data_IF_377660590663
#
_entry.id   IF_377660590663
#
_cell.length_a   1.000
_cell.length_b   1.000
_cell.length_c   1.000
_cell.angle_alpha   90.00
_cell.angle_beta   90.00
_cell.angle_gamma   90.00
#
_symmetry.space_group_name_H-M   'P 1'
#
loop_
_entity.id
_entity.type
_entity.pdbx_description
1 polymer ?
#
# COMPACT_ATOMS: atom_id res chain seq x y z
N UNK A 1 -34.60 -9.67 -30.68
CA UNK A 1 -33.58 -10.11 -29.08
C UNK A 1 -32.67 -9.52 -29.71
N UNK A 2 -32.18 -8.66 -30.59
CA UNK A 2 -30.97 -8.20 -31.50
C UNK A 2 -30.30 -7.15 -30.84
N UNK A 3 -31.10 -5.95 -29.95
CA UNK A 3 -30.79 -4.41 -29.76
C UNK A 3 -29.86 -4.67 -29.05
N UNK A 4 -30.01 -5.79 -27.77
CA UNK A 4 -29.26 -5.50 -26.31
C UNK A 4 -27.19 -5.68 -26.61
N UNK A 5 -27.45 -6.83 -27.79
CA UNK A 5 -25.80 -6.96 -27.64
C UNK A 5 -24.97 -5.68 -28.62
N UNK A 6 -26.06 -4.80 -29.49
CA UNK A 6 -24.70 -3.99 -30.19
C UNK A 6 -24.78 -2.78 -29.21
N UNK A 7 -25.67 -2.59 -28.22
CA UNK A 7 -25.39 -1.47 -27.26
C UNK A 7 -24.73 -1.57 -25.92
N UNK A 8 -24.18 -3.20 -25.90
CA UNK A 8 -22.88 -3.48 -24.83
C UNK A 8 -21.78 -3.36 -25.37
N UNK A 9 -21.61 -3.86 -26.71
CA UNK A 9 -20.05 -3.50 -27.47
C UNK A 9 -20.02 -2.39 -27.61
N UNK A 10 -20.52 -0.78 -28.03
CA UNK A 10 -20.23 -0.08 -28.37
C UNK A 10 -19.80 0.93 -26.87
N UNK A 11 -20.58 0.37 -25.74
CA UNK A 11 -20.42 0.99 -24.49
C UNK A 11 -18.80 0.46 -23.68
N UNK A 12 -18.53 -1.06 -24.19
CA UNK A 12 -17.45 -1.14 -23.99
C UNK A 12 -16.25 -0.70 -24.75
N UNK A 13 -15.97 -0.52 -26.00
CA UNK A 13 -15.19 0.32 -27.04
C UNK A 13 -14.73 1.72 -26.73
N UNK A 14 -16.20 2.65 -26.27
CA UNK A 14 -16.23 3.97 -25.64
C UNK A 14 -15.15 3.76 -24.22
N UNK A 15 -15.33 2.79 -23.21
CA UNK A 15 -14.69 2.35 -22.15
C UNK A 15 -13.15 2.40 -22.51
N UNK A 16 -12.65 1.52 -23.35
CA UNK A 16 -11.50 1.01 -24.06
C UNK A 16 -10.35 2.39 -24.14
N UNK A 17 -11.75 3.10 -25.31
CA UNK A 17 -10.82 4.21 -26.05
C UNK A 17 -10.23 4.93 -24.94
N UNK A 18 -11.03 5.25 -23.25
CA UNK A 18 -11.06 6.39 -22.49
C UNK A 18 -9.85 5.55 -21.68
N UNK A 19 -9.77 4.23 -21.69
CA UNK A 19 -8.51 3.92 -20.67
C UNK A 19 -7.47 4.13 -21.46
N UNK A 20 -7.26 3.94 -22.66
CA UNK A 20 -5.93 4.25 -23.72
C UNK A 20 -5.46 5.42 -23.79
N UNK A 21 -6.54 6.87 -23.73
CA UNK A 21 -6.37 8.11 -23.96
C UNK A 21 -5.91 8.22 -22.42
N UNK A 22 -5.85 8.17 -21.68
CA UNK A 22 -5.26 8.42 -19.87
C UNK A 22 -4.31 7.81 -19.64
N UNK A 23 -4.11 5.92 -20.48
CA UNK A 23 -2.58 5.89 -20.49
C UNK A 23 -1.82 6.94 -21.11
N UNK A 24 -1.79 6.89 -22.52
CA UNK A 24 -1.42 8.24 -22.94
C UNK A 24 -0.36 9.02 -22.71
N UNK A 25 -1.69 9.77 -22.12
CA UNK A 25 -1.96 11.19 -21.28
C UNK A 25 -0.66 10.90 -20.16
N UNK A 26 -0.96 9.96 -19.40
CA UNK A 26 0.18 9.66 -18.09
C UNK A 26 1.84 9.06 -18.54
N UNK A 27 1.32 8.51 -19.94
CA UNK A 27 2.92 8.47 -20.61
C UNK A 27 4.05 10.00 -21.07
N UNK A 28 2.64 10.62 -21.68
CA UNK A 28 3.54 12.00 -22.15
C UNK A 28 3.82 12.76 -20.72
N UNK A 29 2.97 12.82 -19.40
CA UNK A 29 3.61 13.77 -18.47
C UNK A 29 4.56 13.37 -18.15
N UNK A 30 4.59 12.19 -17.92
CA UNK A 30 6.11 11.55 -17.09
C UNK A 30 7.43 11.88 -17.86
N UNK A 31 7.05 11.62 -19.24
CA UNK A 31 7.79 11.96 -20.27
C UNK A 31 8.70 13.12 -20.32
N UNK A 32 7.44 14.52 -20.29
CA UNK A 32 7.78 15.38 -20.52
C UNK A 32 8.18 16.07 -18.95
N UNK A 33 8.05 15.22 -17.67
CA UNK A 33 8.30 15.75 -16.27
C UNK A 33 9.72 15.40 -16.33
N UNK A 34 10.63 14.35 -17.55
CA UNK A 34 11.98 13.69 -17.52
C UNK A 34 12.66 14.41 -18.58
N UNK A 35 11.92 15.58 -19.03
CA UNK A 35 12.89 16.20 -20.30
C UNK A 35 13.17 15.91 -21.72
N UNK A 36 12.35 14.51 -21.20
CA UNK A 36 12.87 13.50 -22.87
C UNK A 36 11.57 13.79 -24.28
N UNK A 37 12.43 14.57 -25.41
CA UNK A 37 12.03 14.23 -26.22
C UNK A 37 10.90 13.03 -26.94
N UNK A 38 9.82 13.43 -27.51
CA UNK A 38 9.35 11.60 -27.84
C UNK A 38 10.46 10.94 -28.78
N UNK A 39 11.16 11.78 -29.76
CA UNK A 39 12.43 10.46 -30.03
C UNK A 39 13.22 9.70 -29.31
N UNK A 40 13.76 10.68 -28.13
CA UNK A 40 14.42 10.18 -27.24
C UNK A 40 13.97 8.87 -26.25
N UNK A 41 12.42 9.01 -26.07
CA UNK A 41 11.84 7.96 -25.25
C UNK A 41 11.54 6.62 -26.59
N UNK A 42 11.19 6.96 -27.69
CA UNK A 42 10.99 5.84 -28.69
C UNK A 42 11.93 5.31 -28.73
N UNK A 43 13.51 6.12 -28.91
CA UNK A 43 14.83 5.39 -29.24
C UNK A 43 15.55 4.47 -28.13
N UNK A 44 15.00 4.96 -26.98
CA UNK A 44 14.73 4.07 -25.49
C UNK A 44 14.25 2.60 -25.60
N UNK A 45 12.51 2.62 -25.33
CA UNK A 45 11.82 1.91 -25.92
C UNK A 45 12.20 0.77 -26.97
N UNK A 46 12.58 1.07 -28.00
CA UNK A 46 13.09 0.37 -29.27
C UNK A 46 11.75 0.51 -30.09
N UNK A 47 10.65 1.80 -30.30
CA UNK A 47 10.09 1.74 -31.27
C UNK A 47 10.18 3.45 -31.66
N UNK A 48 9.26 2.87 -32.97
CA UNK A 48 8.86 4.36 -33.96
C UNK A 48 8.53 5.49 -33.21
N UNK A 49 9.20 6.37 -33.68
CA UNK A 49 8.34 8.18 -33.06
C UNK A 49 6.79 8.27 -32.96
N UNK A 50 6.47 7.34 -34.29
CA UNK A 50 5.22 7.37 -34.58
C UNK A 50 4.43 6.71 -33.76
N UNK A 51 4.82 4.99 -33.36
CA UNK A 51 4.56 4.39 -32.44
C UNK A 51 3.88 4.90 -31.10
N UNK A 52 4.83 5.81 -30.46
CA UNK A 52 4.83 6.81 -29.50
C UNK A 52 3.91 7.36 -29.46
N UNK A 53 3.85 8.55 -30.76
CA UNK A 53 2.55 9.33 -30.78
C UNK A 53 1.55 8.71 -30.44
N UNK A 54 1.21 7.29 -31.25
CA UNK A 54 -0.23 6.81 -31.42
C UNK A 54 -0.59 5.98 -29.92
N UNK A 55 0.44 6.15 -29.39
CA UNK A 55 0.12 5.53 -27.52
C UNK A 55 0.02 6.59 -26.69
N UNK A 56 0.84 8.01 -26.82
CA UNK A 56 0.54 8.95 -26.05
C UNK A 56 -1.09 9.12 -26.45
N UNK A 57 -1.47 9.60 -27.64
CA UNK A 57 -2.96 9.73 -27.90
C UNK A 57 -4.18 8.93 -27.92
N UNK A 58 -3.25 7.81 -27.10
CA UNK A 58 -4.60 6.65 -27.14
C UNK A 58 -4.68 6.11 -28.06
N UNK A 59 -4.55 6.20 -29.52
CA UNK A 59 -4.77 5.54 -30.72
C UNK A 59 -4.43 4.09 -31.25
N UNK A 60 -3.64 3.61 -29.97
CA UNK A 60 -3.21 2.02 -29.81
C UNK A 60 -2.80 1.98 -28.79
N UNK A 61 -2.88 0.47 -28.39
CA UNK A 61 -2.66 -0.44 -27.14
C UNK A 61 -1.39 -0.71 -27.22
N UNK A 62 -0.44 -0.03 -26.36
CA UNK A 62 0.96 -0.66 -26.46
C UNK A 62 0.71 -2.17 -25.88
N UNK A 63 1.68 -3.00 -26.34
CA UNK A 63 1.96 -4.46 -25.30
C UNK A 63 2.55 -4.52 -24.51
N UNK A 64 2.41 -5.78 -23.55
CA UNK A 64 2.59 -5.81 -22.19
C UNK A 64 4.20 -5.08 -22.37
N UNK A 65 5.11 -5.70 -23.41
CA UNK A 65 6.40 -5.68 -22.94
C UNK A 65 6.67 -4.45 -23.22
N UNK A 66 5.96 -3.37 -24.70
CA UNK A 66 5.96 -1.99 -25.26
C UNK A 66 5.94 -1.11 -23.35
N UNK A 67 4.65 -1.84 -22.70
CA UNK A 67 4.02 -0.55 -21.76
C UNK A 67 5.50 -1.03 -20.63
N UNK A 68 5.88 -2.27 -20.46
CA UNK A 68 6.99 -2.69 -19.77
C UNK A 68 8.72 -1.58 -20.08
N UNK A 69 8.99 -1.28 -21.00
CA UNK A 69 10.08 -0.84 -21.24
C UNK A 69 9.73 0.99 -21.29
N UNK A 70 8.70 0.90 -21.64
CA UNK A 70 7.93 2.46 -21.46
C UNK A 70 8.11 2.70 -19.93
N UNK A 71 7.61 2.15 -18.75
CA UNK A 71 7.70 2.29 -17.02
C UNK A 71 9.18 2.45 -17.21
N UNK A 72 9.87 1.12 -17.39
CA UNK A 72 11.34 1.58 -17.23
C UNK A 72 12.08 2.52 -17.25
N UNK A 73 12.07 3.31 -18.53
CA UNK A 73 12.29 4.35 -18.65
C UNK A 73 12.10 6.03 -18.35
N UNK A 74 10.57 5.74 -17.75
CA UNK A 74 9.95 6.66 -16.99
C UNK A 74 10.04 6.78 -15.67
N UNK A 75 10.84 5.47 -14.72
CA UNK A 75 10.79 5.44 -13.71
C UNK A 75 9.71 5.37 -12.99
N UNK A 76 9.07 4.76 -13.38
CA UNK A 76 7.52 4.13 -12.74
C UNK A 76 6.78 2.83 -12.98
N UNK A 77 6.16 2.38 -12.28
CA UNK A 77 5.20 0.98 -12.27
C UNK A 77 4.66 1.48 -13.55
N UNK A 78 4.44 -0.21 -14.17
CA UNK A 78 2.99 -0.50 -14.96
C UNK A 78 1.75 0.45 -14.12
N UNK A 79 1.80 0.03 -12.98
CA UNK A 79 0.01 -0.28 -12.19
C UNK A 79 0.52 1.52 -12.15
N UNK A 80 1.26 2.04 -11.97
CA UNK A 80 1.30 3.76 -11.68
C UNK A 80 0.68 4.43 -12.89
N UNK A 81 0.93 3.47 -14.29
CA UNK A 81 0.50 4.24 -15.46
C UNK A 81 -0.80 3.85 -16.07
N UNK A 82 -1.23 2.83 -15.47
CA UNK A 82 -2.68 1.87 -15.82
C UNK A 82 -3.38 2.50 -14.65
N UNK A 83 -3.33 2.92 -13.20
CA UNK A 83 -4.12 2.93 -12.41
C UNK A 83 -4.97 4.41 -12.65
N UNK A 84 -6.05 4.28 -12.29
CA UNK A 84 -7.38 5.16 -12.15
C UNK A 84 -7.49 5.56 -10.83
N UNK A 85 -7.29 7.72 -11.04
CA UNK A 85 -7.78 8.40 -10.30
C UNK A 85 -6.22 9.15 -9.98
N UNK A 86 -6.83 9.95 -8.47
CA UNK A 86 -6.43 10.79 -7.95
C UNK A 86 -5.82 9.98 -6.81
N UNK A 87 -4.56 10.20 -6.22
CA UNK A 87 -3.92 9.26 -5.06
C UNK A 87 -5.09 9.47 -4.41
N UNK A 88 -4.86 7.64 -3.82
CA UNK A 88 -6.59 6.98 -2.84
C UNK A 88 -6.10 7.80 -1.62
N UNK A 89 -6.68 8.95 -0.86
CA UNK A 89 -6.54 9.68 0.26
C UNK A 89 -7.70 8.95 1.29
N UNK A 90 -7.49 8.28 1.77
CA UNK A 90 -8.22 7.77 3.12
C UNK A 90 -8.08 8.52 4.32
N UNK A 91 -8.95 9.19 5.06
CA UNK A 91 -8.91 9.88 6.33
C UNK A 91 -9.79 8.82 7.45
N UNK A 92 -9.01 8.10 8.03
CA UNK A 92 -10.06 7.05 8.84
C UNK A 92 -10.04 8.33 10.42
N UNK A 93 -10.92 8.54 10.24
CA UNK A 93 -11.42 9.19 12.13
C UNK A 93 -11.50 8.50 12.97
N UNK A 94 -11.13 8.88 14.43
CA UNK A 94 -10.68 8.35 15.50
C UNK A 94 -12.05 7.30 15.99
N UNK A 95 -13.41 8.20 15.41
CA UNK A 95 -14.05 7.61 15.61
C UNK A 95 -15.31 6.34 14.87
N UNK A 96 -13.78 5.81 13.46
CA UNK A 96 -13.85 4.83 12.67
C UNK A 96 -12.86 3.96 12.56
N UNK A 97 -12.17 4.45 13.85
CA UNK A 97 -11.60 3.57 13.83
C UNK A 97 -11.74 1.72 14.65
N UNK A 98 -12.08 0.82 14.08
CA UNK A 98 -12.37 -0.46 15.04
C UNK A 98 -11.20 -1.02 15.80
N UNK A 99 -11.68 -1.61 17.14
CA UNK A 99 -11.04 -2.38 17.68
C UNK A 99 -10.48 -3.38 17.22
N UNK A 100 -9.06 -4.03 17.47
CA UNK A 100 -8.54 -5.28 17.00
C UNK A 100 -8.99 -6.35 17.59
N UNK A 101 -9.22 -5.82 19.07
CA UNK A 101 -9.67 -7.52 19.75
C UNK A 101 -10.99 -7.06 20.46
N UNK A 102 -11.12 -6.93 21.39
CA UNK A 102 -12.22 -6.77 22.49
C UNK A 102 -12.62 -4.91 22.53
N UNK A 103 -13.05 -4.68 22.81
CA UNK A 103 -13.67 -3.33 23.06
C UNK A 103 -12.87 -2.78 23.95
N UNK A 104 -12.40 -3.16 25.22
CA UNK A 104 -11.95 -3.10 26.34
C UNK A 104 -10.33 -3.10 26.64
N UNK A 105 -9.60 -4.18 25.44
CA UNK A 105 -8.28 -4.20 24.84
C UNK A 105 -7.87 -2.80 25.10
N UNK A 106 -8.19 -1.36 24.02
CA UNK A 106 -7.91 -0.03 24.54
C UNK A 106 -7.07 -0.22 22.37
N UNK A 107 -6.93 -1.64 22.08
CA UNK A 107 -5.98 -2.17 20.87
C UNK A 107 -7.13 -1.44 19.93
N UNK A 108 -6.48 -0.51 19.05
CA UNK A 108 -7.19 0.31 17.84
C UNK A 108 -6.55 -0.46 16.21
N UNK A 109 -6.99 -0.49 15.34
CA UNK A 109 -6.66 -0.66 14.20
C UNK A 109 -6.91 0.44 13.11
N UNK A 110 -5.80 1.21 12.80
CA UNK A 110 -5.55 2.48 11.89
C UNK A 110 -5.69 2.39 10.61
N UNK A 111 -5.96 1.59 10.03
CA UNK A 111 -6.29 1.57 8.63
C UNK A 111 -7.71 0.56 8.72
N UNK A 112 -8.24 1.25 6.95
CA UNK A 112 -9.38 0.04 7.13
C UNK A 112 -9.24 -1.31 6.64
N UNK A 113 -9.84 -1.94 7.36
CA UNK A 113 -10.10 -3.59 6.78
C UNK A 113 -10.19 -3.72 5.06
N UNK A 114 -9.82 -4.08 4.87
CA UNK A 114 -9.53 -4.28 2.83
C UNK A 114 -8.71 -2.86 1.94
N UNK A 115 -8.61 -1.95 2.97
CA UNK A 115 -7.11 -1.24 1.86
C UNK A 115 -5.96 -1.51 2.35
N UNK A 116 -5.24 -1.90 3.42
CA UNK A 116 -4.37 -2.68 3.99
C UNK A 116 -4.66 -4.10 2.98
N UNK A 117 -2.88 -4.40 2.45
CA UNK A 117 -2.73 -5.47 1.62
C UNK A 117 -2.89 -6.55 2.97
N UNK A 118 -2.98 -7.80 2.93
CA UNK A 118 -3.54 -8.74 4.13
C UNK A 118 -2.39 -9.35 4.60
N UNK A 119 -1.08 -8.68 4.35
CA UNK A 119 0.40 -8.35 4.64
C UNK A 119 0.44 -7.53 6.18
N UNK A 120 -0.18 -6.13 5.94
CA UNK A 120 -0.07 -5.10 7.12
C UNK A 120 -1.26 -4.86 7.46
N UNK A 121 -0.77 -4.77 8.98
CA UNK A 121 -1.85 -4.47 9.82
C UNK A 121 -1.12 -3.18 10.86
N UNK A 122 -1.79 -2.45 10.78
CA UNK A 122 -1.30 -0.50 11.98
C UNK A 122 -2.29 -0.43 12.87
N UNK A 123 -2.05 -0.74 14.22
CA UNK A 123 -2.32 -0.34 15.25
C UNK A 123 -2.16 0.56 16.36
N UNK A 124 -2.79 1.04 17.10
CA UNK A 124 -2.48 2.28 18.21
C UNK A 124 -3.03 1.10 19.54
N UNK A 125 -2.39 1.11 21.13
CA UNK A 125 -3.35 1.02 21.87
C UNK A 125 -2.91 2.01 22.88
N UNK A 126 -3.69 2.31 24.10
CA UNK A 126 -3.59 2.42 25.15
C UNK A 126 -4.06 1.61 26.61
N UNK A 127 -3.20 1.18 26.57
CA UNK A 127 -2.94 -0.31 27.77
C UNK A 127 -2.80 0.53 29.44
N UNK A 128 -3.38 0.20 30.24
CA UNK A 128 -3.45 0.51 31.77
C UNK A 128 -2.27 -0.62 32.30
N UNK A 129 -1.73 0.12 33.21
CA UNK A 129 -0.45 -0.37 34.23
C UNK A 129 -1.29 -2.07 34.76
N UNK A 130 -0.37 -2.78 34.57
CA UNK A 130 -0.67 -4.03 35.06
C UNK A 130 -1.40 -5.08 33.75
N UNK A 131 -1.72 -4.54 32.60
CA UNK A 131 -2.06 -5.00 31.60
C UNK A 131 -1.30 -5.99 31.19
N UNK A 132 -1.65 -7.10 30.20
CA UNK A 132 -0.49 -8.45 29.73
C UNK A 132 -1.22 -8.41 28.12
N UNK A 133 -0.75 -8.80 27.36
CA UNK A 133 -0.65 -9.79 26.17
C UNK A 133 0.57 -10.71 26.20
N UNK A 134 -0.45 -12.42 26.91
CA UNK A 134 0.05 -13.28 27.05
C UNK A 134 0.62 -13.65 25.73
N UNK A 135 1.52 -14.93 26.35
CA UNK A 135 2.54 -15.32 24.98
C UNK A 135 1.58 -15.84 23.95
N UNK A 136 1.83 -15.91 22.64
CA UNK A 136 1.79 -16.17 21.75
C UNK A 136 2.40 -15.81 20.54
N UNK A 137 2.80 -16.41 19.37
CA UNK A 137 3.61 -16.38 17.90
C UNK A 137 2.27 -15.72 17.08
N UNK A 138 2.70 -15.24 16.12
CA UNK A 138 2.18 -14.68 14.61
C UNK A 138 3.49 -14.82 13.19
N UNK A 139 2.45 -14.65 12.62
CA UNK A 139 3.14 -14.88 11.30
C UNK A 139 3.56 -13.54 10.84
N UNK A 140 5.81 -13.31 10.37
CA UNK A 140 6.04 -12.22 9.94
C UNK A 140 6.89 -11.62 10.75
N UNK A 141 6.78 -9.94 11.23
CA UNK A 141 7.66 -9.47 12.22
C UNK A 141 6.56 -8.17 12.54
N UNK A 142 6.97 -8.32 13.68
CA UNK A 142 6.48 -6.81 14.46
C UNK A 142 7.32 -5.87 14.39
N UNK A 143 7.16 -4.80 14.50
CA UNK A 143 7.41 -3.45 14.87
C UNK A 143 6.82 -2.61 15.99
N UNK A 144 6.95 -2.43 16.96
CA UNK A 144 6.34 -1.52 17.75
C UNK A 144 7.04 -0.01 18.67
N UNK A 145 6.39 1.22 18.26
CA UNK A 145 7.46 2.19 18.84
C UNK A 145 6.18 2.97 20.41
N UNK A 146 7.10 3.11 21.60
CA UNK A 146 6.47 3.23 22.46
C UNK A 146 6.09 4.76 22.48
N UNK A 147 5.20 5.07 22.60
CA UNK A 147 5.12 7.01 22.61
C UNK A 147 4.87 7.52 24.05
N UNK A 148 4.30 6.91 25.05
CA UNK A 148 4.36 6.66 26.64
C UNK A 148 4.42 5.82 27.75
N UNK A 149 5.26 6.02 28.56
CA UNK A 149 4.75 4.91 29.60
C UNK A 149 6.24 4.19 29.37
N UNK A 150 5.65 2.91 30.05
CA UNK A 150 7.05 1.38 30.28
C UNK A 150 6.20 0.25 29.74
N UNK A 151 6.75 -0.80 29.31
CA UNK A 151 6.24 -2.23 29.01
C UNK A 151 7.60 -2.77 29.22
N UNK A 152 7.35 -4.17 29.08
CA UNK A 152 8.70 -4.93 28.99
C UNK A 152 7.48 -5.94 28.19
N UNK A 153 8.87 -6.59 26.96
CA UNK A 153 8.26 -7.10 25.90
C UNK A 153 9.50 -8.02 26.00
N UNK A 154 9.06 -9.57 25.70
CA UNK A 154 9.30 -10.62 25.71
C UNK A 154 9.27 -11.37 24.62
N UNK A 155 10.74 -11.77 24.20
CA UNK A 155 10.73 -12.68 23.27
C UNK A 155 11.59 -13.59 22.88
N UNK A 156 11.14 -14.67 22.32
CA UNK A 156 11.92 -16.46 22.89
C UNK A 156 12.77 -16.47 24.22
N UNK A 157 12.09 -15.78 25.23
CA UNK A 157 11.96 -15.93 26.75
C UNK A 157 13.32 -14.51 27.22
N UNK A 158 13.53 -13.96 26.25
CA UNK A 158 14.48 -12.83 26.48
C UNK A 158 13.77 -11.48 27.03
N UNK A 159 13.68 -10.85 27.99
CA UNK A 159 13.33 -10.06 28.33
C UNK A 159 14.18 -8.54 27.53
N UNK A 160 12.93 -7.69 26.91
CA UNK A 160 13.37 -6.03 26.43
C UNK A 160 12.45 -4.85 27.29
N UNK A 161 13.11 -4.13 28.68
CA UNK A 161 12.40 -3.29 29.26
C UNK A 161 12.32 -2.40 28.00
N UNK A 162 11.11 -1.40 28.38
CA UNK A 162 11.07 -0.63 27.09
C UNK A 162 10.48 0.77 27.88
N UNK A 163 10.81 1.62 27.61
CA UNK A 163 10.25 3.09 27.85
C UNK A 163 9.46 4.22 26.77
N UNK A 164 8.99 5.03 26.86
CA UNK A 164 8.62 6.01 25.59
C UNK A 164 9.89 6.52 25.22
N UNK A 165 9.66 6.69 24.11
CA UNK A 165 10.83 6.64 22.86
C UNK A 165 11.38 5.79 22.35
N UNK A 166 11.50 4.52 22.90
CA UNK A 166 12.08 3.37 22.40
C UNK A 166 11.28 2.42 21.28
N UNK A 167 12.16 2.12 20.26
CA UNK A 167 11.68 0.89 19.52
C UNK A 167 11.52 -0.11 19.46
N UNK A 168 10.72 -0.86 19.01
CA UNK A 168 11.50 -3.25 18.61
C UNK A 168 11.19 -3.00 17.65
N UNK A 169 11.87 -3.94 16.99
CA UNK A 169 11.43 -4.90 15.78
C UNK A 169 11.58 -6.72 16.16
N UNK A 170 10.96 -7.51 15.75
CA UNK A 170 11.60 -8.97 16.19
C UNK A 170 10.63 -9.42 15.19
N UNK A 171 11.24 -10.75 14.93
CA UNK A 171 10.46 -12.19 14.22
C UNK A 171 9.55 -12.13 14.73
N UNK A 172 7.97 -12.64 15.09
CA UNK A 172 7.11 -12.67 15.23
C UNK A 172 6.66 -14.20 15.54
N UNK A 173 7.46 -15.39 14.26
CA UNK A 173 7.09 -16.77 14.94
C UNK A 173 7.98 -17.57 16.00
N UNK A 174 8.58 -16.55 16.84
CA UNK A 174 9.20 -16.66 18.36
C UNK A 174 8.05 -16.29 19.35
N UNK A 175 8.03 -17.15 19.92
CA UNK A 175 7.16 -16.90 21.15
C UNK A 175 7.41 -15.34 21.59
N UNK A 176 6.46 -14.41 22.00
CA UNK A 176 6.23 -12.90 22.45
C UNK A 176 5.30 -12.45 23.44
N UNK A 177 5.44 -11.55 24.07
CA UNK A 177 4.32 -11.37 25.01
C UNK A 177 4.66 -9.69 25.60
N UNK A 178 3.88 -9.33 26.30
CA UNK A 178 3.72 -7.90 26.57
C UNK A 178 3.43 -7.53 27.88
N UNK A 179 3.86 -7.08 28.83
CA UNK A 179 3.45 -6.56 29.99
C UNK A 179 3.75 -5.25 30.01
N UNK A 180 2.37 -4.67 30.50
CA UNK A 180 2.53 -2.57 30.83
C UNK A 180 3.04 -2.62 32.02
N UNK A 181 3.86 -2.34 32.24
CA UNK A 181 4.92 -1.71 33.91
C UNK A 181 3.91 -0.21 34.14
N UNK A 182 4.20 1.10 33.18
CA UNK A 182 3.09 1.71 33.45
C UNK A 182 1.95 2.03 32.08
N UNK A 183 0.98 2.91 32.67
CA UNK A 183 0.09 3.43 31.44
C UNK A 183 0.48 3.65 30.12
N UNK A 184 0.93 2.55 29.40
CA UNK A 184 1.35 3.09 27.80
C UNK A 184 0.59 2.69 27.03
N UNK A 185 1.07 4.03 26.26
CA UNK A 185 0.71 4.40 24.64
C UNK A 185 1.70 3.83 23.48
N UNK A 186 1.02 3.25 22.32
CA UNK A 186 2.83 2.76 21.38
C UNK A 186 1.11 2.51 20.36
N UNK A 187 2.20 2.97 19.23
CA UNK A 187 1.70 2.40 17.76
C UNK A 187 2.47 0.87 17.50
N UNK A 188 1.96 -0.35 16.71
CA UNK A 188 2.64 -1.56 16.21
C UNK A 188 2.08 -1.59 14.79
N UNK A 189 3.39 -1.83 13.85
CA UNK A 189 3.06 -2.47 12.70
C UNK A 189 3.20 -3.96 12.38
N UNK A 190 2.45 -4.82 12.26
CA UNK A 190 2.89 -6.56 11.94
C UNK A 190 2.40 -6.29 10.24
N UNK A 191 3.62 -7.06 9.82
CA UNK A 191 4.16 -7.26 8.61
C UNK A 191 3.96 -9.13 8.85
N UNK A 192 3.25 -9.49 7.52
CA UNK A 192 2.63 -10.89 7.70
C UNK A 192 3.45 -11.61 6.33
N UNK A 193 4.09 -12.45 6.57
CA UNK A 193 4.61 -13.09 5.30
C UNK A 193 3.46 -13.59 3.87
N UNK A 194 4.19 -13.99 2.90
CA UNK A 194 3.55 -14.53 2.08
C UNK A 194 2.44 -15.63 2.09
#
# INVERSE_FOLDING_TARGET
MAGSRKHSRRENSDQQCEILKRIGTKIRNERNRLGLSMEALARKVGISKMTLHRIETGMTSPSVITLTEISFHLKKTIESLIHEGDPKVVLIRKTEQDNLMDPESGIRLLAPRGLITSRITLTSAELKKGYAIETHVNQGFEWAFLIKGKAVVTVAGKEYPMQAGDCIFYDAHFPHSIRVKEKLQYVALFLKDE
#
